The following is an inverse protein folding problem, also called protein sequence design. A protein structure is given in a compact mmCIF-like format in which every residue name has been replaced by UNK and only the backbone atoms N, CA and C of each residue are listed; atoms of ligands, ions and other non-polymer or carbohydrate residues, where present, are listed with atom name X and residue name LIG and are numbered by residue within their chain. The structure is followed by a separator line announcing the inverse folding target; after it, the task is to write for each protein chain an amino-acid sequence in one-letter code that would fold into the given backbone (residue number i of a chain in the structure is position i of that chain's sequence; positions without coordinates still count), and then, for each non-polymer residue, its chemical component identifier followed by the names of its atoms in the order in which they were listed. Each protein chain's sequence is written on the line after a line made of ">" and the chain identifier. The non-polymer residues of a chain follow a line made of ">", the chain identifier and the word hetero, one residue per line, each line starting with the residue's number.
data_IF_109259289603
#
_entry.id   IF_109259289603
#
_cell.length_a   1.000
_cell.length_b   1.000
_cell.length_c   1.000
_cell.angle_alpha   90.00
_cell.angle_beta   90.00
_cell.angle_gamma   90.00
#
_symmetry.space_group_name_H-M   'P 1'
#
loop_
_entity.id
_entity.type
_entity.pdbx_description
1 polymer ?
#
# COMPACT_ATOMS: atom_id res chain seq x y z
N UNK A 1 6.57 -25.31 10.04
CA UNK A 1 5.67 -24.16 9.95
C UNK A 1 3.72 -24.51 9.26
N UNK A 2 2.94 -23.80 9.91
CA UNK A 2 1.75 -24.40 9.10
C UNK A 2 1.86 -23.58 7.61
N UNK A 3 1.47 -24.97 6.92
CA UNK A 3 1.48 -23.98 5.62
C UNK A 3 0.85 -23.15 5.05
N UNK A 4 1.45 -21.82 5.19
CA UNK A 4 1.65 -20.77 4.37
C UNK A 4 0.89 -20.47 3.12
N UNK A 5 -0.32 -20.65 2.75
CA UNK A 5 -1.56 -20.13 1.80
C UNK A 5 -1.37 -19.40 1.22
N UNK A 6 -0.84 -18.34 0.94
CA UNK A 6 -0.72 -17.42 0.22
C UNK A 6 0.84 -16.15 0.45
N UNK A 7 1.16 -15.64 -0.34
CA UNK A 7 2.08 -14.26 0.05
C UNK A 7 1.33 -13.36 0.33
N UNK A 8 2.01 -12.36 1.44
CA UNK A 8 1.38 -11.23 1.77
C UNK A 8 2.46 -9.71 1.14
N UNK A 9 2.22 -9.69 0.11
CA UNK A 9 2.46 -8.27 -0.37
C UNK A 9 2.35 -6.85 0.27
N UNK A 10 3.22 -5.95 1.04
CA UNK A 10 2.65 -4.95 1.20
C UNK A 10 2.94 -3.67 0.64
N UNK A 11 2.75 -2.92 0.21
CA UNK A 11 2.61 -1.46 -0.81
C UNK A 11 2.30 -0.46 0.17
N UNK A 12 3.25 0.16 1.05
CA UNK A 12 3.02 0.81 1.36
C UNK A 12 3.65 2.61 0.88
N UNK A 13 3.47 3.28 1.76
CA UNK A 13 3.82 4.95 1.30
C UNK A 13 2.32 6.26 2.05
N UNK A 14 2.82 7.24 1.86
CA UNK A 14 2.16 8.76 2.22
C UNK A 14 0.81 8.45 1.04
N UNK A 15 -0.16 9.14 1.94
CA UNK A 15 -1.28 9.29 0.76
C UNK A 15 -0.89 9.88 -0.88
N UNK A 16 -1.77 9.19 -1.71
CA UNK A 16 -1.28 9.83 -3.05
C UNK A 16 0.25 9.34 -3.54
N UNK A 17 0.61 8.57 -3.12
CA UNK A 17 2.30 8.54 -3.76
C UNK A 17 2.21 7.02 -4.68
N UNK A 18 0.90 6.70 -5.38
CA UNK A 18 0.59 5.70 -6.11
C UNK A 18 0.63 4.14 -5.59
N UNK A 19 0.34 4.43 -4.82
CA UNK A 19 0.65 2.76 -4.36
C UNK A 19 -0.67 1.77 -4.79
N UNK A 20 -2.19 2.39 -4.77
CA UNK A 20 -2.98 1.62 -5.50
C UNK A 20 -3.07 1.69 -7.23
N UNK A 21 -2.38 2.27 -7.63
CA UNK A 21 -1.66 2.08 -9.41
C UNK A 21 -0.72 0.92 -9.47
N UNK A 22 -0.01 0.70 -8.51
CA UNK A 22 1.21 0.08 -8.26
C UNK A 22 0.83 -1.21 -7.91
N UNK A 23 -0.59 -1.43 -7.14
CA UNK A 23 -0.99 -2.76 -6.86
C UNK A 23 -1.77 -3.07 -7.62
N UNK A 24 -2.30 -2.58 -8.59
CA UNK A 24 -3.56 -2.76 -9.51
C UNK A 24 -2.60 -3.24 -10.58
N UNK A 25 -1.39 -2.76 -11.35
CA UNK A 25 -0.48 -2.97 -12.08
C UNK A 25 0.26 -4.19 -11.62
N UNK A 26 0.40 -4.98 -10.92
CA UNK A 26 1.37 -6.32 -10.51
C UNK A 26 0.39 -7.29 -10.34
N UNK A 27 -1.14 -6.60 -9.65
CA UNK A 27 -2.23 -8.01 -9.82
C UNK A 27 -2.67 -8.13 -11.18
N UNK A 28 -2.49 -7.35 -12.45
CA UNK A 28 -2.58 -7.28 -13.72
C UNK A 28 -1.56 -8.17 -14.27
N UNK A 29 -0.42 -8.22 -13.81
CA UNK A 29 0.86 -8.85 -14.40
C UNK A 29 0.88 -10.39 -13.88
N UNK A 30 1.09 -10.41 -12.77
CA UNK A 30 0.95 -11.45 -11.94
C UNK A 30 -0.10 -12.49 -11.49
N UNK A 31 -0.26 -13.93 -12.25
CA UNK A 31 -1.09 -14.78 -11.65
C UNK A 31 -1.30 -14.84 -10.55
N UNK A 32 -3.10 -15.28 -10.20
CA UNK A 32 -3.16 -15.45 -8.84
C UNK A 32 -3.00 -14.83 -7.84
N UNK A 33 -2.75 -13.25 -8.62
CA UNK A 33 -3.14 -12.44 -7.45
C UNK A 33 -4.51 -11.47 -7.15
N UNK A 34 -4.56 -10.93 -6.02
CA UNK A 34 -5.66 -10.36 -5.98
C UNK A 34 -5.19 -8.79 -4.84
N UNK A 35 -6.21 -8.05 -4.69
CA UNK A 35 -5.93 -6.82 -4.02
C UNK A 35 -6.63 -6.25 -2.20
N UNK A 36 -6.14 -6.16 -1.40
CA UNK A 36 -6.80 -5.78 -0.20
C UNK A 36 -6.36 -4.48 -0.41
N UNK A 37 -7.60 -3.66 0.39
CA UNK A 37 -7.04 -2.43 0.55
C UNK A 37 -7.37 -1.94 2.08
N UNK A 38 -6.32 -1.33 3.08
CA UNK A 38 -6.18 -0.91 3.72
C UNK A 38 -7.63 -0.36 4.27
N UNK A 39 -8.36 0.97 2.91
CA UNK A 39 -8.91 1.56 3.51
C UNK A 39 -10.63 1.00 3.26
N UNK A 40 -10.30 -0.19 3.07
CA UNK A 40 -11.71 -1.05 3.37
C UNK A 40 -11.93 -1.13 4.65
N UNK A 41 -11.39 -0.76 5.89
CA UNK A 41 -11.11 -0.83 7.31
C UNK A 41 -11.61 0.06 7.60
N UNK A 42 -11.69 1.34 7.15
CA UNK A 42 -12.25 2.76 7.65
C UNK A 42 -13.44 2.65 8.61
N UNK A 43 -13.74 2.72 10.15
CA UNK A 43 -14.27 2.75 10.70
C UNK A 43 -16.02 3.76 10.29
N UNK A 44 -17.01 3.85 10.54
CA UNK A 44 -18.15 4.63 10.35
C UNK A 44 -17.48 6.27 10.23
N UNK A 45 -18.15 6.80 9.49
CA UNK A 45 -18.18 8.52 9.70
C UNK A 45 -18.10 9.04 10.99
N UNK A 46 -19.25 8.57 11.52
CA UNK A 46 -19.40 8.96 13.23
C UNK A 46 -18.35 8.23 13.84
N UNK A 47 -17.55 8.12 13.93
CA UNK A 47 -16.34 6.70 14.37
C UNK A 47 -15.47 7.66 13.82
N UNK A 48 -14.76 8.79 13.02
CA UNK A 48 -13.76 8.77 12.75
C UNK A 48 -13.06 9.79 13.85
N UNK A 49 -11.96 9.60 13.70
CA UNK A 49 -11.22 11.45 15.00
C UNK A 49 -11.50 12.53 14.66
N UNK A 50 -11.34 13.24 15.59
CA UNK A 50 -11.36 14.70 15.15
C UNK A 50 -9.81 14.79 14.92
N UNK A 51 -9.12 15.54 13.97
CA UNK A 51 -7.90 16.37 14.34
C UNK A 51 -8.16 17.66 15.26
N UNK A 52 -6.94 18.36 16.05
CA UNK A 52 -6.69 19.40 16.30
C UNK A 52 -7.35 20.42 16.05
N UNK A 53 -7.27 20.66 14.95
CA UNK A 53 -7.92 22.03 14.00
C UNK A 53 -10.08 21.73 13.70
N UNK A 54 -10.20 20.49 14.19
CA UNK A 54 -11.76 20.23 14.33
C UNK A 54 -12.31 19.82 13.09
N UNK A 55 -11.24 19.09 12.45
CA UNK A 55 -11.77 18.25 11.44
C UNK A 55 -11.60 16.80 11.44
N UNK A 56 -12.41 16.15 10.73
CA UNK A 56 -12.26 14.77 10.46
C UNK A 56 -10.74 14.38 10.25
N UNK A 57 -10.03 13.39 10.92
CA UNK A 57 -8.44 12.46 10.62
C UNK A 57 -9.25 11.68 10.23
N UNK A 58 -9.12 11.51 8.83
CA UNK A 58 -9.03 10.32 8.04
C UNK A 58 -7.73 9.06 8.02
N UNK A 59 -6.35 10.08 8.14
CA UNK A 59 -4.99 9.54 8.05
C UNK A 59 -4.45 9.25 9.25
N UNK A 60 -5.02 8.52 10.25
CA UNK A 60 -4.62 8.24 11.28
C UNK A 60 -4.66 6.59 11.61
N UNK A 61 -4.48 6.23 12.50
CA UNK A 61 -4.76 4.60 13.01
C UNK A 61 -5.92 4.64 13.58
N UNK A 62 -6.45 5.25 13.99
CA UNK A 62 -7.40 5.21 15.19
C UNK A 62 -8.90 5.85 14.11
N UNK A 63 -8.42 5.93 12.39
CA UNK A 63 -9.81 6.31 11.63
C UNK A 63 -10.01 4.36 11.25
N UNK A 64 -8.63 3.48 11.62
CA UNK A 64 -9.48 1.77 10.79
C UNK A 64 -9.54 1.13 12.36
N UNK A 65 -10.33 0.14 11.40
CA UNK A 65 -10.77 -1.08 12.43
C UNK A 65 -9.41 -1.61 12.40
N UNK A 66 -8.25 -1.77 13.11
CA UNK A 66 -6.78 -2.79 12.67
C UNK A 66 -7.54 -3.92 13.33
N UNK A 67 -8.14 -4.12 14.19
CA UNK A 67 -8.50 -5.76 14.52
C UNK A 67 -9.23 -6.24 13.25
N UNK A 68 -10.07 -5.85 12.56
CA UNK A 68 -10.67 -6.19 11.11
C UNK A 68 -9.61 -6.11 10.43
N UNK A 69 -8.98 -5.83 10.38
CA UNK A 69 -8.18 -5.27 9.42
C UNK A 69 -6.85 -6.98 9.52
N UNK A 70 -6.18 -6.80 10.74
CA UNK A 70 -4.99 -7.96 10.94
C UNK A 70 -5.91 -9.35 10.93
N UNK A 71 -7.11 -9.86 11.16
CA UNK A 71 -7.95 -10.52 11.01
C UNK A 71 -8.26 -11.20 9.67
N UNK A 72 -8.66 -10.12 8.95
CA UNK A 72 -8.30 -10.44 7.18
C UNK A 72 -7.10 -10.79 6.90
N UNK A 73 -5.49 -10.51 7.33
CA UNK A 73 -4.22 -10.60 6.89
C UNK A 73 -4.20 -12.26 7.12
N UNK A 74 -4.45 -12.33 8.23
CA UNK A 74 -4.26 -13.81 9.30
C UNK A 74 -5.06 -14.62 8.13
N UNK A 75 -6.40 -14.43 7.98
CA UNK A 75 -7.01 -15.45 7.33
C UNK A 75 -6.68 -15.66 5.67
N UNK A 76 -6.14 -14.48 5.28
CA UNK A 76 -5.53 -14.64 3.86
C UNK A 76 -4.34 -15.59 3.87
N UNK A 77 -3.64 -15.46 4.83
CA UNK A 77 -2.85 -16.66 5.29
C UNK A 77 -2.49 -17.68 5.21
N UNK A 78 -3.60 -17.84 6.41
CA UNK A 78 -4.16 -19.20 6.30
C UNK A 78 -5.15 -19.98 5.54
N UNK A 79 -5.58 -19.55 4.53
CA UNK A 79 -6.33 -19.42 3.62
C UNK A 79 -6.16 -19.84 2.23
N UNK A 80 -5.26 -18.66 1.91
CA UNK A 80 -5.07 -18.45 0.17
C UNK A 80 -5.71 -17.09 -0.37
N UNK A 81 -7.05 -16.45 0.44
CA UNK A 81 -8.27 -16.07 -0.51
C UNK A 81 -8.38 -15.12 1.02
N UNK A 82 -9.24 -13.55 0.32
CA UNK A 82 -10.28 -12.95 1.40
C UNK A 82 -11.17 -13.66 1.73
N UNK A 83 -10.94 -12.83 2.90
CA UNK A 83 -13.04 -13.44 3.77
C UNK A 83 -13.79 -13.33 2.39
N UNK A 84 -14.74 -14.15 2.66
CA UNK A 84 -15.87 -14.16 1.29
C UNK A 84 -16.62 -12.40 1.43
N UNK A 85 -16.89 -12.16 2.82
CA UNK A 85 -18.16 -10.97 3.04
C UNK A 85 -16.95 -9.57 2.81
N UNK A 86 -15.66 -9.79 2.39
CA UNK A 86 -15.09 -8.47 2.05
C UNK A 86 -15.40 -8.15 1.02
N UNK A 87 -16.11 -6.47 0.87
CA UNK A 87 -16.48 -5.78 -0.08
C UNK A 87 -15.35 -4.61 -0.64
N UNK A 88 -14.55 -4.31 -1.32
CA UNK A 88 -13.94 -3.01 -1.90
C UNK A 88 -14.35 -2.09 -2.15
N UNK A 89 -14.58 -1.11 -1.09
CA UNK A 89 -15.15 0.45 -1.24
C UNK A 89 -14.17 0.77 -2.22
N UNK A 90 -12.73 0.53 -2.35
CA UNK A 90 -12.06 1.58 -2.69
C UNK A 90 -11.66 1.07 -4.76
N UNK A 91 -12.19 0.61 -4.37
CA UNK A 91 -12.61 0.03 -5.96
C UNK A 91 -13.67 0.61 -6.60
N UNK A 92 -14.67 1.33 -5.80
CA UNK A 92 -15.39 2.74 -6.38
C UNK A 92 -15.45 3.43 -6.21
N UNK A 93 -13.91 4.26 -6.04
CA UNK A 93 -12.94 5.34 -6.04
C UNK A 93 -12.37 5.28 -7.23
N UNK A 94 -12.24 6.99 -7.92
CA UNK A 94 -12.12 7.58 -9.08
C UNK A 94 -10.68 7.03 -9.29
N UNK A 95 -10.25 6.48 -10.11
CA UNK A 95 -9.05 6.22 -10.52
C UNK A 95 -8.23 7.96 -10.76
N UNK A 96 -7.49 7.96 -9.98
CA UNK A 96 -6.78 9.60 -10.94
C UNK A 96 -6.19 9.43 -12.08
N UNK A 97 -6.02 10.67 -12.71
CA UNK A 97 -5.49 10.65 -14.11
C UNK A 97 -4.94 9.29 -14.68
N UNK A 98 -5.04 9.17 -15.66
CA UNK A 98 -4.54 7.88 -16.18
C UNK A 98 -2.96 8.04 -16.22
N UNK A 99 -2.24 6.98 -15.91
CA UNK A 99 -1.08 6.62 -15.71
C UNK A 99 -0.66 6.44 -17.04
N UNK A 100 0.30 6.67 -17.63
CA UNK A 100 1.51 6.04 -18.56
C UNK A 100 2.46 5.69 -18.02
N UNK A 101 2.07 3.95 -18.56
CA UNK A 101 2.89 3.12 -18.80
C UNK A 101 3.14 2.59 -19.51
N UNK A 102 4.37 1.82 -19.89
CA UNK A 102 5.08 1.52 -20.88
C UNK A 102 4.15 -0.09 -20.79
N UNK A 103 2.82 -0.01 -22.37
CA UNK A 103 2.84 -1.32 -22.28
C UNK A 103 3.41 -2.54 -22.70
N UNK A 104 4.56 -2.66 -23.60
CA UNK A 104 5.67 -3.43 -23.58
C UNK A 104 6.30 -3.93 -22.62
N UNK A 105 6.38 -2.95 -21.40
CA UNK A 105 6.88 -3.31 -20.18
C UNK A 105 5.81 -4.36 -19.44
N UNK A 106 4.52 -4.00 -19.75
CA UNK A 106 3.32 -4.87 -18.68
C UNK A 106 3.42 -6.26 -19.95
N UNK A 107 3.65 -6.40 -21.08
CA UNK A 107 3.70 -7.41 -21.85
C UNK A 107 4.77 -8.05 -21.32
N UNK A 108 5.95 -8.14 -21.31
CA UNK A 108 7.29 -8.77 -20.77
C UNK A 108 6.85 -9.07 -19.65
N UNK A 109 6.75 -8.00 -18.57
CA UNK A 109 6.34 -8.59 -17.27
C UNK A 109 5.15 -9.47 -17.14
N UNK A 110 4.32 -9.56 -17.87
CA UNK A 110 3.09 -10.50 -17.78
C UNK A 110 3.66 -11.66 -18.38
N UNK A 111 4.60 -12.01 -19.54
CA UNK A 111 4.97 -12.95 -20.12
C UNK A 111 5.94 -13.48 -19.46
N UNK A 112 6.70 -13.02 -18.35
CA UNK A 112 7.93 -13.40 -17.13
C UNK A 112 6.95 -14.23 -16.47
N UNK A 113 5.73 -13.47 -16.27
CA UNK A 113 4.82 -13.91 -14.74
C UNK A 113 4.29 -14.94 -15.01
N UNK A 114 4.11 -15.65 -16.66
CA UNK A 114 3.37 -17.15 -16.77
C UNK A 114 3.69 -18.00 -16.14
N UNK A 115 5.11 -17.86 -15.61
CA UNK A 115 5.93 -19.04 -15.67
C UNK A 115 5.48 -19.72 -14.50
N UNK A 116 4.38 -18.64 -13.08
CA UNK A 116 4.85 -18.60 -12.48
C UNK A 116 3.17 -19.61 -12.21
N UNK A 117 2.22 -19.85 -13.57
CA UNK A 117 0.94 -20.39 -13.28
C UNK A 117 1.42 -21.86 -13.24
N UNK A 118 2.18 -22.54 -13.87
CA UNK A 118 2.51 -23.89 -14.12
C UNK A 118 3.33 -24.74 -12.81
N UNK A 119 3.76 -23.53 -11.75
CA UNK A 119 4.64 -23.82 -10.47
C UNK A 119 4.00 -23.94 -9.23
N UNK A 120 4.23 -24.72 -8.31
CA UNK A 120 3.26 -24.89 -6.78
C UNK A 120 3.84 -23.62 -6.00
N UNK A 121 3.38 -22.43 -6.12
CA UNK A 121 3.37 -21.15 -5.38
C UNK A 121 2.18 -20.93 -4.84
N UNK A 122 2.11 -20.61 -3.73
CA UNK A 122 0.49 -19.55 -3.44
C UNK A 122 0.28 -18.81 -4.34
N UNK A 123 -0.93 -18.31 -4.10
CA UNK A 123 -1.18 -16.59 -4.59
C UNK A 123 -0.86 -15.63 -4.10
N UNK A 124 -0.55 -14.64 -4.28
CA UNK A 124 -0.09 -12.84 -4.18
C UNK A 124 -1.23 -12.35 -3.38
N UNK A 125 -1.43 -12.06 -2.29
CA UNK A 125 -2.45 -11.25 -1.48
C UNK A 125 -1.47 -9.90 -1.30
N UNK A 126 -1.76 -9.01 -2.41
CA UNK A 126 -1.45 -7.59 -2.51
C UNK A 126 -2.13 -6.97 -1.35
N UNK A 127 -1.69 -5.94 -0.60
CA UNK A 127 -2.28 -5.18 0.65
C UNK A 127 -1.75 -3.37 0.19
N UNK A 128 -2.66 -3.04 -0.39
CA UNK A 128 -2.57 -1.42 -0.68
C UNK A 128 -2.92 -0.38 0.85
N UNK A 129 -1.91 0.24 1.10
CA UNK A 129 -2.35 1.06 2.55
C UNK A 129 -1.52 2.06 2.50
N UNK A 130 -1.26 2.65 3.30
CA UNK A 130 -0.62 4.14 3.89
C UNK A 130 -0.19 4.05 5.15
N UNK A 131 -0.53 3.30 6.13
CA UNK A 131 -0.52 3.25 7.45
C UNK A 131 0.51 1.59 8.05
N UNK A 132 0.44 0.73 6.57
CA UNK A 132 0.88 -0.44 6.80
C UNK A 132 2.28 -0.88 7.68
N UNK A 133 3.41 0.27 7.44
CA UNK A 133 4.91 0.41 8.02
C UNK A 133 4.82 1.38 9.26
N UNK A 134 3.96 1.61 9.77
CA UNK A 134 4.02 3.18 10.63
C UNK A 134 4.41 2.11 11.87
N UNK A 135 5.36 3.19 12.99
CA UNK A 135 5.71 2.68 13.76
C UNK A 135 5.37 1.69 14.78
N UNK A 136 3.81 2.23 14.82
CA UNK A 136 2.84 1.28 15.98
C UNK A 136 2.53 0.46 15.13
N UNK A 137 2.18 0.10 14.42
CA UNK A 137 2.19 -1.18 13.47
C UNK A 137 2.55 -2.44 13.42
N UNK A 138 3.55 -2.35 14.26
CA UNK A 138 4.86 -3.32 14.25
C UNK A 138 4.45 -4.77 14.46
N UNK A 139 3.38 -5.23 14.88
CA UNK A 139 2.62 -6.44 14.83
C UNK A 139 1.93 -6.89 13.61
N UNK A 140 1.69 -6.06 12.75
CA UNK A 140 0.53 -6.34 11.81
C UNK A 140 1.78 -6.30 10.42
N UNK A 141 2.98 -5.36 10.58
CA UNK A 141 3.62 -5.20 9.77
C UNK A 141 4.49 -6.73 9.73
N UNK A 142 4.85 -7.59 11.01
CA UNK A 142 5.44 -8.44 10.66
C UNK A 142 4.33 -9.87 9.81
N UNK A 143 3.40 -9.95 9.50
CA UNK A 143 2.52 -10.46 8.61
C UNK A 143 3.20 -10.42 7.24
N UNK A 144 3.84 -9.55 6.67
CA UNK A 144 3.84 -9.50 5.17
C UNK A 144 5.24 -9.86 5.33
N UNK A 145 5.18 -11.29 4.52
CA UNK A 145 6.56 -11.22 3.15
C UNK A 145 7.27 -10.60 2.44
N UNK A 146 6.90 -9.67 1.83
CA UNK A 146 7.32 -8.60 0.57
C UNK A 146 6.96 -7.09 1.76
N UNK A 147 7.79 -6.45 0.97
CA UNK A 147 7.57 -5.25 2.49
C UNK A 147 8.00 -3.80 0.80
N UNK A 148 6.93 -3.53 0.27
CA UNK A 148 7.33 -1.93 -1.03
C UNK A 148 6.75 -0.79 -0.10
N UNK A 149 8.19 -0.05 -0.29
CA UNK A 149 7.39 1.61 0.66
C UNK A 149 7.76 2.49 -0.83
N UNK A 150 6.68 3.03 -1.16
CA UNK A 150 6.33 4.28 -2.03
C UNK A 150 6.71 5.19 -1.89
N UNK A 151 8.03 6.05 -1.93
CA UNK A 151 8.06 7.42 -1.13
C UNK A 151 7.29 8.55 -2.39
N UNK A 152 7.38 9.69 -1.90
CA UNK A 152 6.83 10.85 -2.95
C UNK A 152 7.20 12.55 -1.98
N UNK A 153 7.61 13.10 -2.87
CA UNK A 153 7.46 14.55 -2.13
C UNK A 153 6.60 15.89 -1.76
N UNK A 154 6.30 16.23 -0.80
CA UNK A 154 5.02 16.67 0.02
C UNK A 154 4.39 18.09 -1.34
N UNK A 155 4.93 18.13 -2.25
CA UNK A 155 4.33 18.84 -3.06
C UNK A 155 3.56 17.90 -4.05
N UNK A 156 4.35 16.63 -4.42
CA UNK A 156 3.53 15.77 -5.47
C UNK A 156 2.42 15.26 -4.78
N UNK A 157 2.34 14.84 -3.51
CA UNK A 157 1.19 14.06 -2.59
C UNK A 157 0.37 15.10 -2.70
N UNK A 158 0.80 16.39 -2.29
CA UNK A 158 -0.82 17.87 -2.49
C UNK A 158 -1.29 17.61 -3.80
N UNK A 159 -0.35 18.01 -4.60
CA UNK A 159 -1.09 18.70 -6.19
C UNK A 159 -1.79 16.98 -6.21
N UNK A 160 -1.66 15.82 -6.14
CA UNK A 160 -2.47 14.72 -6.17
C UNK A 160 -3.85 14.64 -5.68
N UNK A 161 -3.66 14.69 -4.22
CA UNK A 161 -4.41 14.73 -3.01
C UNK A 161 -5.91 16.03 -3.67
N UNK A 162 -5.18 17.35 -3.44
CA UNK A 162 -6.15 18.13 -4.30
C UNK A 162 -7.06 18.27 -5.10
N UNK A 163 -6.26 17.18 -6.08
CA UNK A 163 -6.74 17.21 -7.38
C UNK A 163 -8.43 15.74 -7.37
N UNK A 164 -7.99 15.25 -5.93
CA UNK A 164 -9.52 14.25 -6.16
C UNK A 164 -10.54 15.47 -5.66
N UNK A 165 -11.79 14.46 -6.58
CA UNK A 165 -12.93 14.92 -6.35
C UNK A 165 -14.14 14.89 -5.30
N UNK A 166 -12.65 14.01 -4.40
CA UNK A 166 -13.89 13.01 -3.03
C UNK A 166 -13.64 11.55 -3.08
N UNK A 167 -14.21 11.66 -1.35
CA UNK A 167 -14.24 10.35 -1.50
C UNK A 167 -15.31 9.52 -1.00
N UNK A 168 -15.81 8.33 -1.69
CA UNK A 168 -16.54 7.38 -1.21
C UNK A 168 -16.43 7.09 0.40
N UNK A 169 -17.33 7.33 0.75
CA UNK A 169 -17.21 6.54 2.46
C UNK A 169 -18.45 6.12 3.00
N UNK A 170 -18.01 5.32 4.04
CA UNK A 170 -19.42 4.04 4.43
C UNK A 170 -20.97 4.63 4.58
N UNK A 171 -20.68 6.17 5.03
CA UNK A 171 -22.10 6.87 4.84
C UNK A 171 -22.47 7.79 4.06
N UNK A 172 -21.59 8.30 3.15
CA UNK A 172 -21.76 9.34 2.58
C UNK A 172 -20.76 9.46 1.55
N UNK A 173 -20.13 10.94 1.27
CA UNK A 173 -18.93 11.32 0.98
C UNK A 173 -18.13 12.07 1.54
N UNK A 174 -16.56 12.45 1.47
CA UNK A 174 -16.01 13.35 1.78
C UNK A 174 -14.98 13.94 0.99
N UNK A 175 -14.95 15.61 1.63
CA UNK A 175 -14.57 16.54 0.39
C UNK A 175 -13.04 17.18 1.40
N UNK A 176 -11.61 17.29 1.05
CA UNK A 176 -10.83 17.15 1.97
C UNK A 176 -10.86 19.22 2.03
N UNK A 177 -10.90 19.22 3.69
CA UNK A 177 -11.06 20.92 3.69
C UNK A 177 -9.89 21.67 3.28
N UNK A 178 -9.92 23.16 2.83
CA UNK A 178 -8.49 23.61 2.81
C UNK A 178 -7.58 23.35 3.81
N UNK A 179 -6.81 23.18 3.45
CA UNK A 179 -5.26 22.71 3.50
C UNK A 179 -5.27 21.62 4.32
N UNK A 180 -6.04 20.86 3.81
CA UNK A 180 -5.80 19.31 4.89
C UNK A 180 -4.65 18.48 5.01
N UNK A 181 -4.06 18.74 3.59
CA UNK A 181 -2.51 17.55 3.53
C UNK A 181 -1.90 17.95 4.35
N UNK A 182 -1.77 19.55 4.32
CA UNK A 182 -1.07 20.43 4.93
C UNK A 182 -1.31 20.32 6.18
N UNK A 183 -2.22 20.10 6.80
CA UNK A 183 -2.29 20.17 8.36
C UNK A 183 -2.52 19.04 8.86
N UNK A 184 -2.90 17.97 8.39
CA UNK A 184 -3.60 16.52 8.81
C UNK A 184 -2.40 15.35 7.96
N UNK A 185 -2.65 15.17 6.64
CA UNK A 185 -2.37 14.04 5.89
C UNK A 185 -0.72 14.40 6.34
N UNK A 186 0.15 15.19 5.64
CA UNK A 186 1.71 15.35 5.65
C UNK A 186 2.11 14.99 7.13
N UNK A 187 1.61 15.88 8.34
CA UNK A 187 2.03 15.51 9.38
C UNK A 187 1.42 14.45 10.08
N UNK A 188 0.43 13.86 9.69
CA UNK A 188 0.49 12.29 10.85
C UNK A 188 0.96 10.91 9.53
N UNK A 189 1.43 11.41 8.29
CA UNK A 189 2.44 10.26 7.67
C UNK A 189 4.16 10.47 8.35
N UNK A 190 4.69 12.48 8.60
CA UNK A 190 6.09 12.34 8.98
C UNK A 190 5.80 11.92 10.69
N UNK A 191 5.00 11.67 11.41
CA UNK A 191 4.89 11.17 12.66
C UNK A 191 4.46 9.68 12.68
N UNK A 192 3.96 8.84 11.52
CA UNK A 192 4.18 7.59 12.13
C UNK A 192 5.46 6.77 10.63
N UNK A 193 5.78 7.56 10.12
CA UNK A 193 6.87 7.05 9.14
C UNK A 193 8.36 7.85 9.36
N UNK A 194 8.58 8.72 10.11
CA UNK A 194 9.64 9.38 10.47
C UNK A 194 10.75 8.84 10.60
N UNK A 195 10.80 7.25 11.10
CA UNK A 195 12.01 6.23 11.98
C UNK A 195 12.73 5.58 10.97
N UNK A 196 11.98 5.80 9.42
CA UNK A 196 12.18 5.08 8.42
C UNK A 196 13.59 6.23 7.55
N UNK A 197 13.77 7.39 7.91
CA UNK A 197 14.42 7.88 7.20
C UNK A 197 15.53 8.75 8.28
N UNK A 198 16.27 9.39 7.54
CA UNK A 198 18.00 9.67 8.20
C UNK A 198 17.22 10.93 9.08
N UNK A 199 17.39 11.15 10.45
CA UNK A 199 17.05 12.42 10.88
C UNK A 199 15.48 12.49 11.06
N UNK A 200 14.59 11.90 10.78
CA UNK A 200 13.44 11.72 10.50
C UNK A 200 12.86 12.60 9.47
N UNK A 201 13.28 13.20 8.56
CA UNK A 201 13.09 13.80 7.59
C UNK A 201 12.31 13.19 5.69
N UNK A 202 11.27 12.96 6.29
CA UNK A 202 10.46 11.77 5.16
C UNK A 202 10.86 12.28 3.90
N UNK A 203 11.38 13.61 3.62
CA UNK A 203 11.37 14.22 2.16
C UNK A 203 12.77 13.86 1.59
N UNK A 204 13.80 13.73 3.10
CA UNK A 204 15.55 13.38 3.02
C UNK A 204 15.49 11.84 2.55
N UNK A 205 16.62 11.31 3.32
CA UNK A 205 17.55 9.95 2.25
C UNK A 205 16.49 9.03 3.19
N UNK A 206 16.50 7.48 2.86
CA UNK A 206 15.77 6.34 3.68
C UNK A 206 17.28 6.02 4.83
N UNK A 207 16.85 6.12 6.18
CA UNK A 207 17.48 5.20 6.87
C UNK A 207 17.83 3.60 6.59
N UNK A 208 19.28 3.21 5.84
CA UNK A 208 19.36 1.99 4.98
C UNK A 208 19.19 1.27 5.79
N UNK A 209 19.73 1.32 7.42
CA UNK A 209 20.06 0.20 8.64
C UNK A 209 18.56 -0.18 9.00
N UNK A 210 17.65 0.95 9.56
CA UNK A 210 16.50 0.46 9.64
C UNK A 210 15.47 0.15 8.62
N UNK A 211 15.75 0.46 7.64
CA UNK A 211 15.06 -0.52 6.18
C UNK A 211 15.44 -1.81 5.86
N UNK A 212 16.72 -2.03 6.10
CA UNK A 212 17.13 -3.74 6.44
C UNK A 212 16.63 -3.87 7.77
N UNK A 213 17.06 -3.88 8.93
CA UNK A 213 16.44 -4.36 10.01
C UNK A 213 14.85 -4.50 9.88
N UNK A 214 13.99 -3.99 8.96
CA UNK A 214 12.72 -4.33 8.71
C UNK A 214 12.03 -4.92 7.79
N UNK A 215 12.80 -5.24 6.90
CA UNK A 215 12.98 -5.97 5.65
C UNK A 215 12.08 -4.96 4.69
N UNK A 216 12.26 -3.73 5.05
CA UNK A 216 11.38 -2.90 3.82
C UNK A 216 12.19 -2.71 2.76
N UNK A 217 11.67 -2.69 1.17
CA UNK A 217 12.29 -2.16 0.49
C UNK A 217 11.78 -1.08 -0.19
N UNK A 218 12.13 0.39 0.06
CA UNK A 218 11.93 1.69 -0.36
C UNK A 218 12.45 1.69 -1.62
N UNK A 219 11.56 2.30 -2.65
CA UNK A 219 11.53 2.91 -4.06
C UNK A 219 12.99 3.63 -3.82
N UNK A 220 13.89 3.14 -4.81
CA UNK A 220 15.17 4.24 -5.34
C UNK A 220 14.50 5.43 -6.08
N UNK A 221 15.94 6.51 -5.96
CA UNK A 221 15.45 7.73 -6.76
C UNK A 221 15.00 7.51 -7.99
N UNK A 222 15.85 6.20 -9.07
CA UNK A 222 15.42 5.56 -10.29
C UNK A 222 14.04 5.23 -10.41
N UNK A 223 13.64 4.22 -9.43
CA UNK A 223 12.19 3.77 -9.26
C UNK A 223 10.96 4.46 -9.32
N UNK A 224 11.27 6.12 -9.12
CA UNK A 224 10.60 6.98 -8.63
C UNK A 224 10.08 7.57 -10.29
N UNK A 225 11.01 7.68 -11.03
CA UNK A 225 11.29 8.54 -12.38
C UNK A 225 9.79 8.35 -13.23
N UNK A 226 9.19 6.98 -13.24
CA UNK A 226 8.00 6.37 -13.48
C UNK A 226 7.36 5.78 -13.33
N UNK A 227 6.25 5.25 -13.30
CA UNK A 227 5.25 4.47 -12.71
C UNK A 227 5.82 2.80 -13.67
N UNK A 228 6.24 2.83 -14.58
CA UNK A 228 6.84 1.49 -15.58
C UNK A 228 8.39 1.28 -14.39
N UNK A 229 9.16 2.01 -14.24
CA UNK A 229 10.21 1.84 -13.19
C UNK A 229 9.93 0.81 -12.19
N UNK A 230 8.64 1.90 -11.25
CA UNK A 230 8.75 1.50 -10.25
C UNK A 230 7.97 -0.15 -10.37
N UNK A 231 7.06 -0.22 -11.33
CA UNK A 231 6.74 -1.54 -11.70
C UNK A 231 7.49 -2.63 -11.58
N UNK A 232 8.24 -2.40 -12.57
CA UNK A 232 9.80 -3.40 -12.78
C UNK A 232 10.47 -3.31 -11.69
N UNK A 233 10.80 -2.59 -10.53
CA UNK A 233 11.14 -2.52 -9.74
C UNK A 233 10.21 -3.71 -8.13
N UNK A 234 9.01 -3.45 -8.34
CA UNK A 234 8.55 -4.02 -7.45
C UNK A 234 8.35 -5.61 -7.53
N UNK A 235 7.88 -5.60 -9.13
CA UNK A 235 7.86 -7.06 -9.61
C UNK A 235 9.04 -8.30 -9.40
N UNK A 236 10.33 -7.27 -9.25
CA UNK A 236 11.70 -7.78 -9.27
C UNK A 236 11.52 -8.86 -7.95
N UNK A 237 11.28 -7.48 -6.99
CA UNK A 237 11.29 -7.80 -5.56
C UNK A 237 9.91 -8.84 -5.14
N UNK A 238 8.84 -8.93 -6.05
CA UNK A 238 7.90 -10.42 -5.79
C UNK A 238 8.38 -11.18 -6.39
N UNK A 239 8.89 -11.48 -7.43
CA UNK A 239 9.58 -12.65 -8.32
C UNK A 239 10.05 -13.37 -7.60
N UNK A 240 11.18 -12.70 -6.43
CA UNK A 240 12.43 -13.29 -5.95
C UNK A 240 11.62 -13.66 -5.05
N UNK A 241 10.43 -13.25 -4.03
CA UNK A 241 10.44 -13.76 -2.82
C UNK A 241 9.02 -15.23 -3.40
N UNK A 242 8.60 -14.95 -4.49
CA UNK A 242 7.71 -16.14 -5.02
C UNK A 242 9.25 -17.33 -5.47
N UNK A 243 9.91 -16.85 -5.77
CA UNK A 243 11.23 -18.22 -6.09
C UNK A 243 11.60 -18.89 -4.63
N UNK A 244 11.74 -17.91 -3.66
CA UNK A 244 12.32 -18.39 -2.45
C UNK A 244 11.24 -19.70 -1.78
N UNK A 245 9.62 -18.53 -2.25
CA UNK A 245 8.61 -19.88 -1.72
C UNK A 245 8.63 -21.36 -2.24
N UNK A 246 9.54 -21.58 -3.16
CA UNK A 246 9.22 -22.94 -3.78
C UNK A 246 10.08 -23.81 -2.88
N UNK A 247 11.24 -23.73 -1.86
CA UNK A 247 11.91 -24.33 -0.95
C UNK A 247 11.46 -24.48 0.38
#
# INVERSE_FOLDING_TARGET
>A
MPSQNAILVGISGPSSSGKTTLARLLRDVLPNAFILHEDDFYKPDASIPQHATGVADWDCLDALDLSAFESALRHIKQHGLPPSDLVSKEDKNSIGQQVDVDHAVIDDLTWKASRWMFQNVPPVAIIDGFLLYSEEMEGIRELFDVKLFLKTEFETARRRREARSGYVTLQGFWEDPPNYVQNVVWPNYKQDHAFMFKGGDVEGEYNDEKLKELGISGTSSEAQQSMTKCLEWAYGIVEEALGNFKE
#
